data_IF_723176040187
#
_entry.id   IF_723176040187
#
_cell.length_a   1.000
_cell.length_b   1.000
_cell.length_c   1.000
_cell.angle_alpha   90.00
_cell.angle_beta   90.00
_cell.angle_gamma   90.00
#
_symmetry.space_group_name_H-M   'P 1'
#
loop_
_entity.id
_entity.type
_entity.pdbx_description
1 polymer ?
#
# COMPACT_ATOMS: atom_id res chain seq x y z
N UNK A 1 -3.62 -2.02 -9.61
CA UNK A 1 -4.36 -2.93 -8.89
C UNK A 1 -5.57 -3.48 -9.58
N UNK A 2 -6.11 -3.41 -11.02
CA UNK A 2 -6.62 -4.23 -11.75
C UNK A 2 -5.59 -5.14 -12.02
N UNK A 3 -4.18 -5.04 -12.80
CA UNK A 3 -3.02 -5.68 -13.09
C UNK A 3 -3.31 -6.98 -12.27
N UNK A 4 -2.84 -6.20 -10.78
CA UNK A 4 -2.38 -7.39 -9.98
C UNK A 4 -3.74 -8.68 -9.27
N UNK A 5 -4.72 -7.79 -9.67
CA UNK A 5 -5.29 -8.79 -9.72
C UNK A 5 -5.82 -9.98 -10.65
N UNK A 6 -5.67 -9.17 -12.09
CA UNK A 6 -5.62 -10.35 -12.62
C UNK A 6 -4.77 -11.44 -13.11
N UNK A 7 -3.26 -11.06 -12.97
CA UNK A 7 -2.34 -11.82 -12.49
C UNK A 7 -2.61 -12.90 -11.62
N UNK A 8 -3.41 -12.34 -10.72
CA UNK A 8 -3.52 -13.04 -9.60
C UNK A 8 -4.35 -14.37 -10.10
N UNK A 9 -5.56 -14.41 -10.07
CA UNK A 9 -6.27 -14.71 -10.82
C UNK A 9 -6.26 -15.55 -12.03
N UNK A 10 -5.70 -15.28 -12.67
CA UNK A 10 -5.20 -15.90 -14.00
C UNK A 10 -3.74 -16.37 -14.11
N UNK A 11 -3.11 -16.54 -12.64
CA UNK A 11 -2.00 -17.47 -12.78
C UNK A 11 -1.73 -17.79 -11.56
N UNK A 12 -1.47 -17.04 -10.40
CA UNK A 12 -1.41 -17.52 -8.90
C UNK A 12 -2.12 -18.39 -8.68
N UNK A 13 -3.56 -17.98 -8.87
CA UNK A 13 -4.30 -19.08 -8.51
C UNK A 13 -4.82 -20.65 -9.21
N UNK A 14 -4.63 -20.31 -10.53
CA UNK A 14 -4.26 -22.08 -11.13
C UNK A 14 -3.32 -22.73 -10.35
N UNK A 15 -1.98 -22.20 -10.33
CA UNK A 15 -0.75 -22.67 -9.50
C UNK A 15 -1.04 -23.41 -8.05
N UNK A 16 -1.61 -22.44 -7.27
CA UNK A 16 -2.07 -22.57 -6.00
C UNK A 16 -3.18 -23.83 -5.73
N UNK A 17 -3.77 -24.23 -7.26
CA UNK A 17 -5.09 -24.89 -7.46
C UNK A 17 -4.25 -26.66 -7.82
N UNK A 18 -3.12 -26.45 -8.29
CA UNK A 18 -2.41 -27.71 -9.24
C UNK A 18 -1.71 -28.17 -7.77
N UNK A 19 -1.32 -27.65 -7.06
CA UNK A 19 -1.06 -28.45 -5.43
C UNK A 19 -1.69 -29.01 -4.70
N UNK A 20 -1.57 -30.44 -4.52
CA UNK A 20 -1.73 -31.65 -4.08
C UNK A 20 -2.10 -31.90 -2.54
N UNK A 21 -1.59 -31.16 -1.70
CA UNK A 21 -0.89 -31.12 0.02
C UNK A 21 -2.55 -31.01 0.94
N UNK A 22 -3.40 -30.35 0.23
CA UNK A 22 -4.71 -30.17 1.25
C UNK A 22 -5.60 -30.84 0.34
N UNK A 23 -5.99 -32.24 0.08
CA UNK A 23 -6.97 -32.70 -0.58
C UNK A 23 -7.88 -32.22 -1.58
N UNK A 24 -9.25 -33.08 -2.22
CA UNK A 24 -9.67 -32.68 -2.77
C UNK A 24 -11.29 -32.23 -2.19
N UNK A 25 -10.87 -30.97 -1.35
CA UNK A 25 -12.49 -30.80 -0.66
C UNK A 25 -12.34 -29.23 -1.01
N UNK A 26 -13.18 -28.84 -1.64
CA UNK A 26 -13.38 -27.74 -2.34
C UNK A 26 -13.26 -26.10 -1.46
N UNK A 27 -13.95 -26.85 -0.55
CA UNK A 27 -14.47 -25.37 0.88
C UNK A 27 -13.36 -24.85 1.81
N UNK A 28 -12.34 -26.31 1.22
CA UNK A 28 -10.66 -25.82 1.75
C UNK A 28 -10.07 -24.52 0.88
N UNK A 29 -10.32 -23.35 1.82
CA UNK A 29 -9.78 -21.97 1.46
C UNK A 29 -7.69 -22.26 0.90
N UNK A 30 -7.18 -22.83 1.97
CA UNK A 30 -6.10 -23.27 1.72
C UNK A 30 -5.32 -23.65 0.69
N UNK A 31 -6.54 -24.12 -0.59
CA UNK A 31 -6.14 -24.64 -1.72
C UNK A 31 -5.98 -23.51 -2.58
N UNK A 32 -6.25 -22.41 -2.60
CA UNK A 32 -6.21 -21.31 -3.62
C UNK A 32 -5.17 -20.42 -2.55
N UNK A 33 -4.29 -20.56 -1.93
CA UNK A 33 -2.94 -20.36 -1.10
C UNK A 33 -1.62 -21.20 -1.39
N UNK A 34 -0.76 -20.29 -1.15
CA UNK A 34 0.58 -21.02 -1.59
C UNK A 34 1.03 -22.35 -0.69
N UNK A 35 0.28 -22.88 0.83
CA UNK A 35 -0.07 -23.39 1.57
C UNK A 35 -0.32 -25.28 0.42
N UNK A 36 -0.94 -25.03 -0.09
CA UNK A 36 -1.40 -26.15 -1.27
C UNK A 36 -0.21 -26.60 -2.50
N UNK A 37 1.03 -26.18 -2.24
CA UNK A 37 1.88 -26.36 -3.34
C UNK A 37 3.24 -26.92 -2.68
N UNK A 38 3.56 -28.16 -3.16
CA UNK A 38 4.37 -29.16 -2.47
C UNK A 38 6.01 -28.17 -1.96
N UNK A 39 6.84 -28.58 -0.98
CA UNK A 39 8.04 -27.66 -1.26
C UNK A 39 8.84 -27.79 -1.90
N UNK A 40 9.22 -28.31 -2.47
CA UNK A 40 10.02 -29.16 -3.96
C UNK A 40 9.33 -28.97 -4.88
N UNK A 41 8.18 -28.16 -5.19
CA UNK A 41 7.68 -27.74 -6.78
C UNK A 41 8.58 -26.52 -7.40
N UNK A 42 8.81 -26.69 -8.56
CA UNK A 42 9.65 -25.39 -9.24
C UNK A 42 8.44 -24.17 -9.01
N UNK A 43 6.85 -24.63 -8.85
CA UNK A 43 6.08 -23.45 -8.92
C UNK A 43 6.12 -22.44 -7.70
N UNK A 44 7.24 -22.94 -6.65
CA UNK A 44 7.59 -21.87 -5.45
C UNK A 44 8.35 -20.69 -5.95
N UNK A 45 9.61 -20.87 -7.02
CA UNK A 45 9.74 -20.29 -7.69
C UNK A 45 9.36 -18.89 -8.30
N UNK A 46 7.92 -19.18 -8.83
CA UNK A 46 6.80 -18.62 -9.82
C UNK A 46 7.04 -17.57 -8.30
N UNK A 47 6.24 -17.83 -7.33
CA UNK A 47 5.47 -17.26 -6.46
C UNK A 47 6.85 -15.88 -5.96
N UNK A 48 8.40 -16.49 -5.59
CA UNK A 48 8.97 -15.67 -5.47
C UNK A 48 9.15 -14.27 -6.59
N UNK A 49 9.07 -14.59 -7.90
CA UNK A 49 8.93 -13.63 -8.86
C UNK A 49 8.02 -12.74 -9.19
N UNK A 50 6.65 -13.20 -8.40
CA UNK A 50 5.65 -12.37 -8.94
C UNK A 50 5.64 -12.19 -7.44
N UNK A 51 6.23 -12.36 -6.52
CA UNK A 51 6.09 -11.28 -5.32
C UNK A 51 7.58 -10.25 -5.90
N UNK A 52 8.48 -9.70 -6.36
CA UNK A 52 9.28 -9.18 -6.71
C UNK A 52 8.60 -8.14 -7.75
N UNK A 53 7.69 -8.89 -8.75
CA UNK A 53 6.81 -8.05 -9.37
C UNK A 53 5.44 -7.44 -9.61
N UNK A 54 4.91 -7.49 -8.25
CA UNK A 54 4.02 -7.08 -6.90
C UNK A 54 4.56 -6.02 -6.20
N UNK A 55 6.07 -5.83 -5.61
CA UNK A 55 6.44 -5.07 -4.92
C UNK A 55 6.72 -4.02 -5.72
N UNK A 56 7.06 -4.41 -6.82
CA UNK A 56 7.67 -3.59 -7.73
C UNK A 56 7.18 -2.48 -8.48
N UNK A 57 5.33 -3.37 -9.04
CA UNK A 57 4.25 -2.81 -9.68
C UNK A 57 3.82 -1.61 -8.13
N UNK A 58 4.06 -2.09 -7.30
CA UNK A 58 3.29 -1.25 -5.96
C UNK A 58 3.91 -0.09 -5.89
N UNK A 59 5.67 0.09 -5.79
CA UNK A 59 6.27 0.76 -5.72
C UNK A 59 5.66 1.94 -6.95
N UNK A 60 5.62 0.96 -8.37
CA UNK A 60 5.55 2.07 -9.28
C UNK A 60 4.22 3.08 -9.42
N UNK A 61 3.18 2.09 -9.19
CA UNK A 61 2.03 2.47 -8.69
C UNK A 61 1.49 3.98 -7.66
N UNK A 62 2.64 3.74 -6.49
CA UNK A 62 2.94 4.72 -5.03
C UNK A 62 3.56 5.84 -5.70
N UNK A 63 4.40 5.61 -6.81
CA UNK A 63 5.57 6.83 -6.79
C UNK A 63 4.60 7.65 -8.08
N UNK A 64 3.91 6.82 -8.94
CA UNK A 64 2.92 7.20 -10.55
C UNK A 64 1.50 8.33 -9.19
N UNK A 65 0.99 7.47 -8.53
CA UNK A 65 0.17 8.30 -7.35
C UNK A 65 0.29 9.61 -6.99
N UNK A 66 1.36 9.71 -6.34
CA UNK A 66 1.95 10.38 -5.29
C UNK A 66 2.43 11.43 -6.13
N UNK A 67 3.01 11.59 -7.13
CA UNK A 67 3.25 12.08 -8.58
C UNK A 67 2.05 12.94 -9.02
N UNK A 68 1.22 12.29 -9.04
CA UNK A 68 -0.05 13.15 -9.67
C UNK A 68 -1.09 13.72 -8.40
N UNK A 69 -0.19 13.61 -7.04
CA UNK A 69 -0.55 14.45 -6.21
C UNK A 69 0.50 15.93 -6.51
N UNK A 70 -0.75 16.72 -7.74
CA UNK A 70 -0.90 17.50 -7.69
C UNK A 70 -0.27 18.53 -6.68
N UNK A 71 0.89 18.97 -6.43
CA UNK A 71 1.27 19.63 -5.15
C UNK A 71 0.51 21.28 -5.56
N UNK A 72 -0.59 21.18 -5.55
CA UNK A 72 -1.40 22.56 -5.72
C UNK A 72 -0.99 23.90 -5.25
N UNK A 73 0.06 24.55 -6.20
CA UNK A 73 0.84 25.49 -6.41
C UNK A 73 -0.51 26.81 -6.33
N UNK A 74 -1.42 25.87 -6.63
CA UNK A 74 -2.92 27.10 -6.82
C UNK A 74 -3.27 27.33 -5.33
N UNK A 75 -2.97 26.18 -4.50
CA UNK A 75 -2.86 26.92 -2.76
C UNK A 75 -1.97 28.11 -2.19
N UNK A 76 -2.49 29.20 -2.91
CA UNK A 76 -2.28 30.63 -2.68
C UNK A 76 -1.25 30.85 -0.94
N UNK A 77 0.19 31.31 -1.45
CA UNK A 77 1.31 31.63 -0.66
C UNK A 77 0.02 31.91 0.97
N UNK A 78 -0.27 30.99 1.34
CA UNK A 78 -0.68 31.03 2.87
C UNK A 78 0.33 32.11 4.06
N UNK A 79 -0.14 32.83 3.40
CA UNK A 79 0.44 33.67 4.66
C UNK A 79 0.11 33.65 6.37
N UNK A 80 -0.79 32.78 6.36
CA UNK A 80 -1.11 32.46 8.54
C UNK A 80 -0.61 30.80 8.44
N UNK A 81 -0.11 31.30 9.62
CA UNK A 81 0.53 30.05 10.52
C UNK A 81 -0.21 29.44 11.19
N UNK A 82 -0.94 28.15 11.74
CA UNK A 82 -1.27 28.24 12.41
C UNK A 82 -0.55 27.78 14.09
N UNK A 83 -0.45 28.67 15.04
CA UNK A 83 0.34 28.05 16.46
C UNK A 83 -0.26 27.38 17.57
N UNK A 84 0.09 26.28 17.66
CA UNK A 84 -0.52 25.42 18.75
C UNK A 84 0.18 25.60 19.56
N UNK A 85 -0.43 25.28 21.22
CA UNK A 85 0.32 24.83 22.74
C UNK A 85 1.01 26.49 23.10
N UNK A 86 0.13 27.38 22.68
CA UNK A 86 0.13 28.52 23.83
C UNK A 86 -0.06 28.22 25.00
N UNK A 87 0.89 28.59 26.28
CA UNK A 87 0.41 29.04 27.30
C UNK A 87 -0.79 29.48 27.53
N UNK A 88 -1.48 29.17 28.96
CA UNK A 88 -2.50 30.13 28.98
C UNK A 88 -2.39 31.26 29.95
N UNK A 89 -0.98 31.08 30.36
CA UNK A 89 -0.78 32.83 30.63
C UNK A 89 0.08 33.92 29.99
N UNK A 90 -0.33 33.49 28.76
CA UNK A 90 0.04 34.19 27.80
C UNK A 90 -0.95 34.20 26.63
N UNK A 91 -2.01 33.77 26.83
CA UNK A 91 -3.00 33.52 25.87
C UNK A 91 -3.84 34.76 25.19
N UNK A 92 -3.40 35.98 26.35
CA UNK A 92 -3.74 37.02 25.67
C UNK A 92 -3.35 37.74 24.17
N UNK A 93 -4.40 38.22 23.63
CA UNK A 93 -4.22 38.92 21.96
C UNK A 93 -3.02 39.80 22.33
N UNK A 94 -3.35 40.70 23.23
CA UNK A 94 -2.16 41.73 23.20
C UNK A 94 -0.52 40.91 23.32
N UNK A 95 -0.28 40.00 24.24
CA UNK A 95 1.03 39.39 24.25
C UNK A 95 1.18 38.90 23.03
N UNK A 96 0.81 38.06 22.56
CA UNK A 96 0.74 37.24 21.37
C UNK A 96 0.96 38.11 20.25
N UNK A 97 0.14 39.13 20.01
CA UNK A 97 0.24 40.07 18.91
C UNK A 97 2.16 40.61 19.21
N UNK A 98 2.18 41.54 20.57
CA UNK A 98 3.29 42.26 20.77
C UNK A 98 4.93 40.78 20.53
N UNK A 99 4.48 39.79 20.70
CA UNK A 99 5.74 39.07 20.43
C UNK A 99 5.94 38.75 18.83
N UNK A 100 5.01 38.63 18.37
CA UNK A 100 5.09 38.51 16.51
C UNK A 100 5.08 39.88 15.72
N UNK A 101 5.13 41.04 16.39
CA UNK A 101 5.36 42.43 15.69
C UNK A 101 7.07 42.90 15.82
#
# INVERSE_FOLDING_TARGET
>A
MLLVCVLSVSIILPVNFSGDLLGDSPAQFGRTTIVNVPTQDRFLWLHSVFALLYFLLTVLCMRHHTASLHYREDDKVVRTLMVTHIPREISDPSLITKHFQ
#
